data_IF_945834537510
#
_entry.id   IF_945834537510
#
_cell.length_a   1.000
_cell.length_b   1.000
_cell.length_c   1.000
_cell.angle_alpha   90.00
_cell.angle_beta   90.00
_cell.angle_gamma   90.00
#
_symmetry.space_group_name_H-M   'P 1'
#
loop_
_entity.id
_entity.type
_entity.pdbx_description
1 polymer ?
#
# COMPACT_ATOMS: atom_id res chain seq x y z
N UNK A 1 49.75 -1.45 -19.58
CA UNK A 1 48.88 -0.45 -19.05
C UNK A 1 47.63 -0.16 -18.32
N UNK A 2 47.00 -1.05 -17.56
CA UNK A 2 46.25 -0.24 -16.58
C UNK A 2 44.80 -0.71 -17.07
N UNK A 3 43.82 -1.07 -16.25
CA UNK A 3 43.02 -1.88 -15.21
C UNK A 3 42.26 -2.33 -15.39
N UNK A 4 41.33 -3.84 -14.86
CA UNK A 4 40.48 -3.68 -14.85
C UNK A 4 39.25 -2.74 -13.48
N UNK A 5 38.28 -2.43 -14.49
CA UNK A 5 37.00 -1.90 -13.85
C UNK A 5 36.22 -2.92 -13.56
N UNK A 6 35.63 -3.51 -12.37
CA UNK A 6 35.12 -3.98 -11.43
C UNK A 6 34.06 -2.83 -11.32
N UNK A 7 32.62 -2.91 -11.84
CA UNK A 7 31.58 -2.66 -11.55
C UNK A 7 30.99 -3.60 -10.29
N UNK A 8 31.93 -3.47 -8.77
CA UNK A 8 30.96 -3.86 -7.97
C UNK A 8 29.22 -3.06 -7.54
N UNK A 9 28.38 -3.56 -7.75
CA UNK A 9 27.06 -2.79 -7.60
C UNK A 9 26.58 -3.75 -5.66
N UNK A 10 27.04 -3.19 -5.12
CA UNK A 10 27.10 -3.42 -3.70
C UNK A 10 25.38 -3.03 -3.70
N UNK A 11 24.87 -4.20 -2.84
CA UNK A 11 23.17 -3.79 -2.09
C UNK A 11 22.34 -3.20 -2.01
N UNK A 12 21.18 -3.76 -2.16
CA UNK A 12 20.05 -3.54 -2.04
C UNK A 12 19.15 -4.40 -1.20
N UNK A 13 19.84 -5.55 -0.19
CA UNK A 13 19.00 -5.80 0.92
C UNK A 13 18.72 -4.40 2.00
N UNK A 14 17.81 -3.82 1.76
CA UNK A 14 16.74 -3.12 2.58
C UNK A 14 16.26 -4.07 3.59
N UNK A 15 16.92 -4.44 4.53
CA UNK A 15 15.79 -5.23 5.97
C UNK A 15 15.00 -4.04 6.08
N UNK A 16 13.72 -5.35 6.28
CA UNK A 16 12.49 -4.58 6.66
C UNK A 16 12.83 -5.04 8.73
N UNK A 17 13.55 -4.07 9.06
CA UNK A 17 13.73 -3.87 10.39
C UNK A 17 12.53 -3.40 10.97
N UNK A 18 11.49 -3.50 11.45
CA UNK A 18 10.57 -3.63 12.49
C UNK A 18 11.14 -3.13 13.96
N UNK A 19 12.22 -1.79 13.52
CA UNK A 19 12.17 -1.62 15.23
C UNK A 19 10.60 -1.08 15.86
N UNK A 20 10.15 -1.68 16.87
CA UNK A 20 9.18 -1.30 17.74
C UNK A 20 9.67 -0.40 18.23
N UNK A 21 9.03 1.15 17.90
CA UNK A 21 9.37 2.11 18.83
C UNK A 21 8.26 2.44 19.61
N UNK A 22 8.02 2.99 21.53
CA UNK A 22 7.05 2.43 21.99
C UNK A 22 6.53 4.34 21.97
N UNK A 23 5.16 3.94 20.88
CA UNK A 23 3.83 4.64 20.53
C UNK A 23 2.99 3.47 20.60
N UNK A 24 2.27 3.20 21.80
CA UNK A 24 1.03 2.18 22.03
C UNK A 24 0.12 2.76 21.28
N UNK A 25 -0.22 2.40 19.88
CA UNK A 25 -1.31 2.45 19.23
C UNK A 25 -1.14 1.06 18.97
N UNK A 26 -2.03 -0.22 19.43
CA UNK A 26 -2.11 -1.24 19.28
C UNK A 26 -1.98 -1.57 17.94
N UNK A 27 -0.67 -2.74 17.72
CA UNK A 27 -0.55 -2.87 16.23
C UNK A 27 -1.56 -3.04 15.48
N UNK A 28 -1.83 -3.01 14.46
CA UNK A 28 -3.21 -3.40 13.71
C UNK A 28 -2.77 -4.73 13.19
N UNK A 29 -4.31 -5.79 13.82
CA UNK A 29 -3.78 -7.05 13.68
C UNK A 29 -3.63 -7.46 12.40
N UNK A 30 -3.03 -8.69 12.01
CA UNK A 30 -3.09 -8.67 10.37
C UNK A 30 -3.84 -9.04 9.68
N UNK A 31 -5.03 -9.10 10.01
CA UNK A 31 -6.33 -8.95 9.14
C UNK A 31 -6.61 -7.40 9.09
N UNK A 32 -6.74 -6.50 9.73
CA UNK A 32 -6.56 -4.85 9.43
C UNK A 32 -5.55 -4.61 8.86
N UNK A 33 -4.37 -5.12 8.70
CA UNK A 33 -3.29 -4.71 7.87
C UNK A 33 -3.73 -5.54 6.74
N UNK A 34 -4.30 -6.45 6.33
CA UNK A 34 -4.86 -6.65 5.26
C UNK A 34 -6.05 -6.15 3.86
N UNK A 35 -6.86 -5.57 5.07
CA UNK A 35 -8.36 -4.93 4.48
C UNK A 35 -7.61 -3.65 4.33
N UNK A 36 -6.73 -2.98 5.04
CA UNK A 36 -5.73 -1.61 4.62
C UNK A 36 -5.38 -1.89 3.84
N UNK A 37 -4.05 -2.67 3.26
CA UNK A 37 -3.48 -2.49 2.40
C UNK A 37 -3.48 -2.74 1.50
N UNK A 38 -5.02 -3.28 1.05
CA UNK A 38 -6.02 -4.03 -0.25
C UNK A 38 -6.92 -2.94 -0.38
N UNK A 39 -7.23 -1.85 0.63
CA UNK A 39 -7.82 -0.63 0.18
C UNK A 39 -7.05 0.07 -0.17
N UNK A 40 -5.90 0.17 0.13
CA UNK A 40 -4.99 1.33 -0.57
C UNK A 40 -4.70 0.94 -2.04
N UNK A 41 -4.02 -0.19 -2.01
CA UNK A 41 -3.71 -0.91 -3.48
C UNK A 41 -4.85 -0.25 -4.09
N UNK A 42 -6.24 -0.10 -4.01
CA UNK A 42 -7.24 0.23 -4.68
C UNK A 42 -7.70 1.14 -5.45
N UNK A 43 -7.45 2.13 -4.19
CA UNK A 43 -7.74 3.46 -4.03
C UNK A 43 -6.58 3.97 -4.63
N UNK A 44 -5.37 3.78 -4.52
CA UNK A 44 -4.16 4.40 -5.02
C UNK A 44 -4.17 4.76 -6.72
N UNK A 45 -4.14 2.98 -6.82
CA UNK A 45 -4.49 2.64 -8.56
C UNK A 45 -5.55 3.85 -9.21
N UNK A 46 -6.56 3.71 -8.91
CA UNK A 46 -7.71 4.46 -8.93
C UNK A 46 -7.05 6.52 -9.07
N UNK A 47 -6.03 6.62 -8.06
CA UNK A 47 -5.62 7.86 -7.85
C UNK A 47 -4.33 8.11 -8.92
N UNK A 48 -3.81 7.31 -9.25
CA UNK A 48 -2.42 7.26 -10.00
C UNK A 48 -2.67 7.35 -11.48
N UNK A 49 -4.32 7.49 -11.77
CA UNK A 49 -4.68 7.80 -13.53
C UNK A 49 -5.24 8.86 -13.47
N UNK A 50 -4.71 10.09 -12.53
CA UNK A 50 -5.42 11.22 -12.46
C UNK A 50 -4.00 12.25 -12.00
N UNK A 51 -3.10 12.40 -12.33
CA UNK A 51 -1.79 12.88 -11.42
C UNK A 51 -1.76 13.32 -10.28
N UNK A 52 -2.35 12.45 -9.46
CA UNK A 52 -1.99 12.68 -7.90
C UNK A 52 -0.69 12.15 -7.63
N UNK A 53 0.09 13.19 -6.84
CA UNK A 53 1.40 12.92 -6.63
C UNK A 53 1.57 12.36 -5.21
N UNK A 54 1.81 11.19 -5.31
CA UNK A 54 1.98 10.04 -3.80
C UNK A 54 3.13 9.73 -4.20
N UNK A 55 4.05 9.46 -3.21
CA UNK A 55 5.14 9.01 -2.72
C UNK A 55 5.09 7.94 -2.93
N UNK A 56 4.21 6.79 -2.73
CA UNK A 56 3.99 5.59 -2.37
C UNK A 56 2.78 4.97 -3.48
N UNK A 57 3.26 3.98 -4.45
CA UNK A 57 1.93 4.14 -5.53
C UNK A 57 1.17 2.53 -5.07
N UNK A 58 0.40 1.63 -5.86
CA UNK A 58 -0.70 0.84 -5.32
C UNK A 58 0.78 -0.20 -5.55
N UNK A 59 1.15 -0.49 -6.60
CA UNK A 59 2.31 -1.59 -6.65
C UNK A 59 2.96 -1.45 -4.83
N UNK A 60 3.43 -0.70 -4.55
CA UNK A 60 3.84 -1.20 -2.87
C UNK A 60 2.73 -1.38 -1.90
N UNK A 61 1.86 -1.05 -1.97
CA UNK A 61 0.26 -1.80 -1.26
C UNK A 61 0.13 -3.00 -1.77
N UNK A 62 -0.11 -3.32 -2.79
CA UNK A 62 0.27 -4.77 -3.45
C UNK A 62 1.33 -5.73 -3.04
N UNK A 63 2.92 -4.87 -2.60
CA UNK A 63 3.66 -5.74 -2.26
C UNK A 63 2.96 -6.11 -0.70
N UNK A 64 2.77 -5.37 0.33
CA UNK A 64 2.32 -5.58 1.27
C UNK A 64 1.56 -6.67 1.37
N UNK A 65 0.60 -6.88 1.14
CA UNK A 65 -0.80 -7.20 0.48
C UNK A 65 -0.18 -9.05 0.63
N UNK A 66 0.49 -9.15 -0.53
CA UNK A 66 1.69 -10.38 -0.67
C UNK A 66 2.28 -10.88 0.26
N UNK A 67 3.10 -10.20 0.73
CA UNK A 67 3.78 -10.40 1.94
C UNK A 67 2.93 -10.91 3.45
N UNK A 68 1.29 -10.28 3.71
CA UNK A 68 0.67 -10.81 4.60
C UNK A 68 -0.21 -12.16 4.29
N UNK A 69 -0.23 -12.42 2.71
CA UNK A 69 -0.76 -13.77 2.54
C UNK A 69 0.36 -14.40 3.09
N UNK A 70 1.29 -14.45 2.19
CA UNK A 70 2.49 -15.06 2.58
C UNK A 70 2.88 -15.52 4.13
N UNK A 71 2.77 -14.95 5.23
CA UNK A 71 3.66 -14.98 6.45
C UNK A 71 2.14 -15.09 7.17
N UNK A 72 0.41 -15.13 6.97
CA UNK A 72 -0.41 -15.34 8.12
C UNK A 72 -1.35 -16.30 7.23
N UNK A 73 -1.43 -16.49 5.59
CA UNK A 73 -2.51 -17.24 4.86
C UNK A 73 -3.73 -17.17 4.87
N UNK A 74 -3.72 -15.76 5.00
CA UNK A 74 -5.41 -14.51 4.43
C UNK A 74 -4.86 -14.66 3.41
N UNK A 75 -5.99 -14.39 2.49
CA UNK A 75 -6.37 -14.39 1.03
C UNK A 75 -6.11 -12.86 0.28
N UNK A 76 -5.36 -12.29 -0.15
CA UNK A 76 -4.33 -11.15 -0.34
C UNK A 76 -6.03 -10.94 -2.05
N UNK A 77 -5.89 -11.93 -2.95
CA UNK A 77 -6.91 -12.01 -3.40
C UNK A 77 -8.46 -11.22 -3.46
N UNK A 78 -8.72 -11.97 -2.61
CA UNK A 78 -10.20 -11.92 -1.54
C UNK A 78 -10.03 -10.46 -0.81
N UNK A 79 -9.46 -9.61 -0.55
CA UNK A 79 -9.36 -8.42 0.52
C UNK A 79 -9.31 -7.46 -0.66
N UNK A 80 -8.56 -7.55 -1.42
CA UNK A 80 -8.26 -6.52 -2.84
C UNK A 80 -9.97 -6.75 -3.63
N UNK A 81 -10.36 -7.73 -3.77
CA UNK A 81 -11.92 -7.71 -4.60
C UNK A 81 -13.14 -7.31 -3.83
N UNK A 82 -12.57 -7.77 -2.30
CA UNK A 82 -13.99 -7.00 -1.60
C UNK A 82 -13.66 -5.33 -1.19
N UNK A 83 -12.57 -4.84 -1.53
CA UNK A 83 -12.16 -3.69 -1.05
C UNK A 83 -12.75 -2.49 -2.77
N UNK A 84 -12.61 -2.98 -3.81
CA UNK A 84 -12.99 -2.71 -5.07
C UNK A 84 -14.22 -2.83 -4.77
N UNK A 85 -15.30 -3.95 -4.55
CA UNK A 85 -16.77 -3.77 -4.26
C UNK A 85 -17.64 -2.74 -3.44
N UNK A 86 -16.26 -2.33 -2.38
CA UNK A 86 -16.72 -1.54 -1.46
C UNK A 86 -16.96 -0.24 -1.81
N UNK A 87 -15.77 0.27 -2.68
CA UNK A 87 -15.87 1.40 -3.47
C UNK A 87 -16.70 1.57 -4.16
N UNK A 88 -16.64 0.87 -5.24
CA UNK A 88 -17.82 0.64 -6.45
C UNK A 88 -19.15 0.48 -5.93
N UNK A 89 -19.55 0.32 -4.75
CA UNK A 89 -20.89 0.36 -4.06
C UNK A 89 -21.08 1.84 -3.31
N UNK A 90 -20.21 2.44 -2.79
CA UNK A 90 -19.75 3.96 -2.40
C UNK A 90 -20.05 4.92 -3.61
N UNK A 91 -19.64 4.64 -4.42
CA UNK A 91 -19.64 5.38 -6.01
C UNK A 91 -21.20 5.57 -6.54
N UNK A 92 -21.47 4.11 -6.15
CA UNK A 92 -23.20 4.39 -6.69
C UNK A 92 -24.06 5.13 -5.85
N UNK A 93 -23.67 5.22 -5.03
CA UNK A 93 -24.77 6.35 -3.55
C UNK A 93 -23.97 7.24 -3.64
N UNK A 94 -23.14 7.51 -3.57
CA UNK A 94 -22.21 9.22 -3.89
C UNK A 94 -22.72 10.29 -4.82
N UNK A 95 -22.84 9.09 -6.20
CA UNK A 95 -22.08 9.54 -7.27
C UNK A 95 -21.08 9.85 -7.83
N UNK A 96 -20.48 9.63 -9.17
CA UNK A 96 -19.03 9.21 -9.41
C UNK A 96 -18.10 10.31 -9.49
N UNK A 97 -18.67 11.86 -9.60
CA UNK A 97 -17.42 12.82 -8.94
C UNK A 97 -17.21 12.28 -7.89
N UNK A 98 -17.92 12.31 -6.72
CA UNK A 98 -18.36 13.05 -4.95
C UNK A 98 -16.92 11.19 -4.83
N UNK A 99 -17.47 10.22 -4.82
CA UNK A 99 -16.92 9.17 -4.77
C UNK A 99 -15.13 9.07 -5.46
N UNK A 100 -15.20 9.95 -6.33
CA UNK A 100 -13.45 9.96 -6.79
C UNK A 100 -12.91 10.79 -6.15
N UNK A 101 -13.72 12.19 -5.57
CA UNK A 101 -12.91 12.75 -4.95
C UNK A 101 -12.62 12.15 -3.78
N UNK A 102 -13.55 11.47 -2.96
CA UNK A 102 -13.24 10.62 -1.70
C UNK A 102 -12.17 9.60 -1.59
N UNK A 103 -12.11 9.31 -3.36
CA UNK A 103 -10.98 8.06 -3.53
C UNK A 103 -9.62 8.51 -3.57
N UNK A 104 -9.36 9.88 -4.00
CA UNK A 104 -8.24 10.97 -4.17
C UNK A 104 -7.68 11.32 -2.46
N UNK A 105 -9.00 11.62 -1.47
CA UNK A 105 -8.60 11.89 -0.02
C UNK A 105 -7.74 10.65 0.46
N UNK A 106 -8.83 9.78 0.13
CA UNK A 106 -8.06 8.57 0.54
C UNK A 106 -6.96 7.86 0.31
N UNK A 107 -6.69 7.92 -0.91
CA UNK A 107 -5.22 7.69 -1.55
C UNK A 107 -4.39 8.18 -1.24
N UNK A 108 -4.50 10.00 -0.63
CA UNK A 108 -3.27 10.67 0.33
C UNK A 108 -3.24 10.25 1.66
N UNK A 109 -4.31 9.59 2.31
CA UNK A 109 -4.62 8.96 3.25
C UNK A 109 -3.38 7.62 3.37
N UNK A 110 -3.55 6.52 2.54
CA UNK A 110 -2.83 5.60 2.05
C UNK A 110 -0.84 6.16 2.18
N UNK A 111 -0.79 7.00 1.19
CA UNK A 111 0.56 7.66 1.41
C UNK A 111 1.31 8.14 2.81
N UNK A 112 0.10 8.34 3.45
CA UNK A 112 0.87 8.38 4.80
C UNK A 112 0.91 7.60 5.46
N UNK A 113 -0.01 6.40 5.38
CA UNK A 113 0.01 4.79 6.25
C UNK A 113 1.02 4.69 5.81
N UNK A 114 1.10 4.87 4.44
CA UNK A 114 2.70 3.51 3.96
C UNK A 114 4.06 4.62 4.49
N UNK A 115 3.96 6.00 5.06
CA UNK A 115 5.23 5.89 5.36
C UNK A 115 5.64 5.94 6.87
N UNK A 116 4.50 5.55 7.62
CA UNK A 116 4.45 5.02 8.83
C UNK A 116 4.97 3.20 9.04
N UNK A 117 4.58 2.67 8.10
CA UNK A 117 4.67 1.08 7.70
C UNK A 117 6.55 1.68 7.54
N UNK A 118 7.29 1.93 6.72
CA UNK A 118 8.24 1.94 6.38
C UNK A 118 9.29 2.34 6.79
N UNK A 119 8.70 3.74 7.90
CA UNK A 119 9.63 4.04 8.93
C UNK A 119 10.08 3.20 10.06
#
# INVERSE_FOLDING_TARGET
MVTKTSISLLGLAAGLLVLAAPGSAKDPSPKKLMEMSASCAYVVSVAEGSNANLNYGSADWLNIVRILEQRTGLDGEQAIELAKAKYNRRARVMGADEAYRYMLNRAQECDREMAVIQS
#
